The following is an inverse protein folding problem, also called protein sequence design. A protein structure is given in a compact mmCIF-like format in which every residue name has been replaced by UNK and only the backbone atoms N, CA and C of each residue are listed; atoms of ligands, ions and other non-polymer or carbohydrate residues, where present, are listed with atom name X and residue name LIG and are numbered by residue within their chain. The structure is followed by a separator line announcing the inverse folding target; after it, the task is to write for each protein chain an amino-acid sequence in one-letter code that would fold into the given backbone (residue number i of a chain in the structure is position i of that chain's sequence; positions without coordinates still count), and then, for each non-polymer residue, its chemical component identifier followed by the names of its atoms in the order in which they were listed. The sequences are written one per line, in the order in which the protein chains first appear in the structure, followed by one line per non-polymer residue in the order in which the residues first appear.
data_IF_526494875963
#
_entry.id   IF_526494875963
#
_cell.length_a   1.000
_cell.length_b   1.000
_cell.length_c   1.000
_cell.angle_alpha   90.00
_cell.angle_beta   90.00
_cell.angle_gamma   90.00
#
_symmetry.space_group_name_H-M   'P 1'
#
loop_
_entity.id
_entity.type
_entity.pdbx_description
1 polymer ?
#
# COMPACT_ATOMS: atom_id res chain seq x y z
N UNK A 1 -16.92 -5.34 -10.91
CA UNK A 1 -17.85 -5.80 -9.41
C UNK A 1 -18.57 -6.70 -9.95
N UNK A 2 -18.82 -7.53 -8.05
CA UNK A 2 -19.22 -8.72 -7.72
C UNK A 2 -20.41 -8.48 -6.58
N UNK A 3 -21.36 -8.82 -6.63
CA UNK A 3 -22.41 -8.11 -5.45
C UNK A 3 -22.84 -9.95 -5.03
N UNK A 4 -23.02 -10.15 -4.10
CA UNK A 4 -23.55 -10.96 -3.53
C UNK A 4 -24.56 -11.02 -2.42
N UNK A 5 -25.65 -11.86 -2.41
CA UNK A 5 -26.26 -11.89 -1.65
C UNK A 5 -26.74 -12.83 -0.82
N UNK A 6 -27.61 -12.73 0.06
CA UNK A 6 -27.98 -13.88 1.19
C UNK A 6 -29.04 -13.58 2.25
N UNK A 7 -29.69 -14.45 2.79
CA UNK A 7 -30.59 -14.30 3.95
C UNK A 7 -29.70 -14.20 5.03
N UNK A 8 -28.70 -13.91 5.25
CA UNK A 8 -28.21 -13.53 6.99
C UNK A 8 -26.63 -13.26 6.46
N UNK A 9 -26.35 -12.50 7.42
CA UNK A 9 -25.20 -11.99 7.49
C UNK A 9 -23.85 -13.05 7.45
N UNK A 10 -23.59 -13.60 7.98
CA UNK A 10 -23.42 -15.27 8.30
C UNK A 10 -22.92 -16.20 6.52
N UNK A 11 -24.08 -15.91 6.25
CA UNK A 11 -24.19 -16.85 4.64
C UNK A 11 -23.75 -15.83 3.76
N UNK A 12 -23.25 -14.46 3.93
CA UNK A 12 -22.89 -13.86 3.18
C UNK A 12 -21.45 -13.78 3.18
N UNK A 13 -21.04 -14.08 4.96
CA UNK A 13 -19.48 -13.59 4.41
C UNK A 13 -18.63 -15.10 4.20
N UNK A 14 -19.44 -15.90 4.66
CA UNK A 14 -19.29 -17.58 3.65
C UNK A 14 -19.28 -17.69 2.28
N UNK A 15 -19.96 -16.98 1.72
CA UNK A 15 -20.10 -16.97 -0.04
C UNK A 15 -18.88 -16.09 -0.33
N UNK A 16 -18.11 -15.06 0.40
CA UNK A 16 -17.18 -14.31 0.13
C UNK A 16 -15.86 -14.57 0.30
N UNK A 17 -15.62 -15.39 1.50
CA UNK A 17 -14.39 -16.03 1.90
C UNK A 17 -14.20 -17.28 1.10
N UNK A 18 -15.29 -18.34 0.79
CA UNK A 18 -15.53 -19.08 -0.45
C UNK A 18 -14.75 -18.64 -1.81
N UNK A 19 -15.57 -17.41 -2.11
CA UNK A 19 -14.48 -17.05 -3.25
C UNK A 19 -13.66 -16.15 -3.52
N UNK A 20 -13.29 -15.55 -2.16
CA UNK A 20 -11.85 -15.39 -2.22
C UNK A 20 -10.76 -16.25 -1.88
N UNK A 21 -11.29 -17.62 -1.45
CA UNK A 21 -10.47 -18.57 -1.30
C UNK A 21 -10.28 -19.06 -3.18
N UNK A 22 -11.15 -19.35 -3.76
CA UNK A 22 -11.19 -19.59 -5.08
C UNK A 22 -10.06 -18.98 -6.26
N UNK A 23 -10.13 -17.15 -5.79
CA UNK A 23 -9.54 -16.29 -6.26
C UNK A 23 -7.95 -16.15 -5.90
N UNK A 24 -7.73 -16.57 -4.93
CA UNK A 24 -6.13 -16.70 -4.32
C UNK A 24 -5.90 -17.79 -5.09
N UNK A 25 -6.12 -19.08 -5.33
CA UNK A 25 -5.75 -20.12 -5.75
C UNK A 25 -5.51 -20.08 -7.32
N UNK A 26 -5.41 -19.37 -7.73
CA UNK A 26 -5.56 -18.80 -9.49
C UNK A 26 -4.83 -17.66 -9.28
N UNK A 27 -4.20 -17.07 -8.56
CA UNK A 27 -3.37 -15.66 -8.46
C UNK A 27 -3.74 -14.75 -9.54
N UNK A 28 -5.16 -14.62 -8.94
CA UNK A 28 -5.64 -13.37 -9.58
C UNK A 28 -5.75 -12.12 -9.63
N UNK A 29 -4.46 -12.07 -8.24
CA UNK A 29 -4.36 -10.50 -7.81
C UNK A 29 -5.31 -10.09 -6.61
N UNK A 30 -5.57 -8.79 -6.44
CA UNK A 30 -6.22 -8.17 -4.90
C UNK A 30 -7.80 -8.10 -5.21
N UNK A 31 -8.14 -9.06 -4.60
CA UNK A 31 -9.62 -8.52 -3.90
C UNK A 31 -9.95 -7.61 -3.02
N UNK A 32 -10.78 -6.57 -2.96
CA UNK A 32 -11.56 -6.45 -1.79
C UNK A 32 -13.01 -5.88 -1.40
N UNK A 33 -13.31 -6.02 -0.42
CA UNK A 33 -15.08 -5.93 0.21
C UNK A 33 -15.07 -4.81 0.69
N UNK A 34 -16.51 -4.10 0.43
CA UNK A 34 -17.22 -2.74 1.29
C UNK A 34 -17.59 -3.79 2.43
N UNK A 35 -18.77 -2.61 3.44
CA UNK A 35 -19.40 -3.19 4.16
C UNK A 35 -20.91 -3.85 3.82
N UNK A 36 -21.28 -4.98 4.56
CA UNK A 36 -22.32 -5.42 4.09
C UNK A 36 -23.36 -4.68 5.00
N UNK A 37 -24.48 -4.92 4.28
CA UNK A 37 -25.91 -4.26 4.42
C UNK A 37 -26.64 -3.77 3.58
N UNK A 38 -28.06 -3.55 4.04
CA UNK A 38 -29.10 -4.34 3.45
C UNK A 38 -30.01 -2.92 2.88
N UNK A 39 -30.09 -3.50 1.69
CA UNK A 39 -30.90 -2.22 0.34
C UNK A 39 -30.17 -2.01 -0.14
N UNK A 40 -30.56 -1.31 -1.37
CA UNK A 40 -29.60 -0.20 -2.24
C UNK A 40 -28.49 0.36 -1.89
N UNK A 41 -29.15 1.36 -0.68
CA UNK A 41 -27.95 3.00 -0.14
C UNK A 41 -26.89 1.57 0.40
N UNK A 42 -27.12 0.66 0.82
CA UNK A 42 -25.77 0.00 0.87
C UNK A 42 -25.19 -0.87 0.33
N UNK A 43 -25.40 -1.09 -0.92
CA UNK A 43 -24.73 -1.70 -1.81
C UNK A 43 -23.94 -0.50 -2.77
N UNK A 44 -24.92 0.66 -2.63
CA UNK A 44 -23.73 1.75 -3.17
C UNK A 44 -22.72 2.20 -2.29
N UNK A 45 -22.90 2.35 -0.81
CA UNK A 45 -21.99 2.93 -0.03
C UNK A 45 -20.82 1.98 0.17
N UNK A 46 -21.21 -0.11 -0.02
CA UNK A 46 -20.44 -1.09 -0.39
C UNK A 46 -19.37 -0.69 -1.68
N UNK A 47 -19.97 -0.03 -3.07
CA UNK A 47 -19.05 0.21 -3.79
C UNK A 47 -18.04 1.22 -4.02
N UNK A 48 -18.49 2.75 -2.94
CA UNK A 48 -17.75 3.16 -3.06
C UNK A 48 -16.86 3.29 -1.74
N UNK A 49 -16.51 2.25 -1.08
CA UNK A 49 -15.71 1.78 0.06
C UNK A 49 -14.47 1.03 -0.29
N UNK A 50 -15.18 0.09 -1.59
CA UNK A 50 -14.39 -1.13 -2.31
C UNK A 50 -13.39 0.12 -3.36
N UNK A 51 -14.04 0.57 -4.31
CA UNK A 51 -13.52 1.75 -4.96
C UNK A 51 -12.47 2.34 -3.80
N UNK A 52 -12.57 3.14 -2.53
CA UNK A 52 -11.63 3.40 -1.51
C UNK A 52 -10.51 2.52 -1.67
N UNK A 53 -10.77 1.30 -1.25
CA UNK A 53 -9.97 0.06 -0.94
C UNK A 53 -8.91 0.09 -1.72
N UNK A 54 -9.09 -0.14 -3.30
CA UNK A 54 -8.76 -0.52 -4.45
C UNK A 54 -7.26 0.27 -4.36
N UNK A 55 -7.78 1.83 -3.70
CA UNK A 55 -6.41 2.77 -3.44
C UNK A 55 -4.91 2.44 -2.90
N UNK A 56 -5.62 1.02 -2.12
CA UNK A 56 -4.22 0.50 -1.11
C UNK A 56 -3.42 -0.47 -1.58
N UNK A 57 -4.03 -0.73 -2.65
CA UNK A 57 -3.56 -2.21 -3.40
C UNK A 57 -2.21 -1.88 -3.74
N UNK A 58 -1.14 -0.77 -3.78
CA UNK A 58 0.40 -0.43 -3.79
C UNK A 58 1.27 -1.21 -2.50
N UNK A 59 0.01 -1.13 -1.24
CA UNK A 59 1.02 -1.27 -0.28
C UNK A 59 0.90 -3.09 0.50
N UNK A 60 0.18 -3.84 -0.50
CA UNK A 60 -0.50 -5.19 -0.17
C UNK A 60 -0.55 -5.86 -1.04
N UNK A 61 0.54 -6.76 -0.67
CA UNK A 61 0.08 -8.57 -1.45
C UNK A 61 -0.63 -8.64 -2.67
N UNK A 62 -0.66 -10.08 -3.04
CA UNK A 62 -2.20 -10.33 -3.48
C UNK A 62 -2.86 -10.94 -2.79
N UNK A 63 -4.10 -10.99 -2.60
CA UNK A 63 -5.21 -11.07 -1.41
C UNK A 63 -6.61 -10.77 -1.21
N UNK A 64 -7.27 -10.95 -0.44
CA UNK A 64 -8.38 -10.44 0.20
C UNK A 64 -8.32 -9.50 1.21
N UNK A 65 -9.04 -8.38 1.31
CA UNK A 65 -9.09 -7.63 1.79
C UNK A 65 -10.55 -7.15 2.38
N UNK A 66 -10.83 -7.13 3.40
CA UNK A 66 -11.87 -6.50 3.82
C UNK A 66 -11.86 -4.88 4.52
N UNK A 67 -12.98 -4.09 4.59
CA UNK A 67 -12.68 -2.58 5.18
C UNK A 67 -12.48 -2.74 6.30
N UNK A 68 -13.33 -3.89 7.19
CA UNK A 68 -13.32 -3.86 8.52
C UNK A 68 -11.75 -3.81 9.21
N UNK A 69 -10.89 -4.88 8.14
CA UNK A 69 -9.58 -5.48 8.79
C UNK A 69 -8.46 -3.82 8.78
N UNK A 70 -9.27 -2.95 7.47
CA UNK A 70 -8.36 -2.23 6.92
C UNK A 70 -8.19 -0.75 7.84
N UNK A 71 -9.95 -0.93 8.29
CA UNK A 71 -10.05 0.39 9.57
C UNK A 71 -9.48 0.03 10.99
N UNK A 72 -9.55 -1.60 11.58
CA UNK A 72 -8.86 -1.58 12.19
C UNK A 72 -7.42 -1.60 12.89
N UNK A 73 -6.50 -1.08 11.64
CA UNK A 73 -5.20 -0.74 11.65
C UNK A 73 -4.91 0.35 12.54
N UNK A 74 -3.51 0.28 13.33
CA UNK A 74 -2.93 1.38 14.10
C UNK A 74 -2.25 2.58 13.52
N UNK A 75 -2.78 3.47 14.14
CA UNK A 75 -1.89 4.87 13.40
C UNK A 75 -0.69 4.82 13.14
N UNK A 76 -0.54 5.07 11.81
CA UNK A 76 0.87 5.31 12.03
C UNK A 76 2.02 6.18 12.79
N UNK A 77 2.98 6.07 12.96
CA UNK A 77 4.42 6.40 13.81
C UNK A 77 4.81 7.66 12.70
N UNK A 78 4.19 8.30 12.19
CA UNK A 78 4.66 9.35 10.98
C UNK A 78 6.18 9.99 11.66
N UNK A 79 6.28 9.92 13.30
CA UNK A 79 7.91 10.38 13.65
C UNK A 79 9.03 9.15 13.38
N UNK A 80 8.70 8.11 13.13
CA UNK A 80 9.53 6.93 13.17
C UNK A 80 9.96 6.88 11.40
N UNK A 81 8.49 6.90 10.61
CA UNK A 81 8.87 6.69 9.49
C UNK A 81 9.58 8.18 8.75
N UNK A 82 9.45 9.05 9.02
CA UNK A 82 10.33 10.38 9.08
C UNK A 82 11.62 10.30 9.29
N UNK A 83 11.60 9.63 10.51
CA UNK A 83 13.18 9.51 11.01
C UNK A 83 13.93 8.36 9.99
N UNK A 84 13.39 7.23 9.43
CA UNK A 84 13.98 6.24 8.99
C UNK A 84 14.07 6.87 7.63
N UNK A 85 13.08 7.77 7.04
CA UNK A 85 13.21 8.61 5.72
C UNK A 85 15.09 9.19 5.79
N UNK A 86 14.77 10.18 7.16
CA UNK A 86 16.58 11.19 7.06
C UNK A 86 17.75 9.53 7.20
N UNK A 87 17.66 8.88 7.88
CA UNK A 87 18.27 7.76 7.62
C UNK A 87 18.55 6.96 6.53
N UNK A 88 17.66 7.15 5.52
CA UNK A 88 17.87 6.17 4.00
C UNK A 88 18.60 7.61 3.34
N UNK A 89 18.42 9.07 3.49
CA UNK A 89 19.60 10.17 3.02
C UNK A 89 20.51 10.02 3.22
N UNK A 90 20.68 9.57 4.64
CA UNK A 90 22.11 10.09 5.36
C UNK A 90 23.15 8.81 4.90
N UNK A 91 21.98 7.95 5.13
CA UNK A 91 23.06 6.39 3.89
C UNK A 91 23.59 6.44 3.42
N UNK A 92 23.01 6.88 2.26
CA UNK A 92 23.36 7.17 0.49
C UNK A 92 24.63 8.24 0.65
N UNK A 93 24.34 9.04 1.23
CA UNK A 93 25.72 10.12 1.75
C UNK A 93 26.91 9.79 2.44
N UNK A 94 26.56 8.92 3.45
CA UNK A 94 28.30 8.56 4.72
C UNK A 94 28.05 7.27 4.83
N UNK A 95 27.15 6.56 4.90
CA UNK A 95 26.86 5.23 5.95
C UNK A 95 27.58 3.97 5.17
N UNK A 96 27.09 4.15 3.81
CA UNK A 96 27.02 3.30 2.86
C UNK A 96 25.81 1.71 2.39
N UNK A 97 25.70 0.92 1.80
CA UNK A 97 24.91 -0.05 1.28
C UNK A 97 24.11 -0.57 2.55
N UNK A 98 24.82 -1.16 3.01
CA UNK A 98 24.34 -1.71 4.05
C UNK A 98 23.16 -1.25 5.02
N UNK A 99 23.29 -0.02 5.44
CA UNK A 99 22.60 0.82 5.98
C UNK A 99 21.58 1.19 5.73
N UNK A 100 21.57 1.95 4.33
CA UNK A 100 20.83 2.48 3.11
C UNK A 100 19.32 1.00 3.37
N UNK A 101 20.18 -0.34 3.21
CA UNK A 101 19.56 -1.46 2.13
C UNK A 101 18.18 -1.46 3.92
N UNK A 102 18.68 -1.89 5.44
CA UNK A 102 18.43 -1.79 6.11
C UNK A 102 17.10 -0.56 6.88
N UNK A 103 17.23 0.41 6.66
CA UNK A 103 16.65 1.75 6.82
C UNK A 103 15.67 1.71 5.70
N UNK A 104 15.82 1.13 4.41
CA UNK A 104 14.86 0.88 3.68
C UNK A 104 13.69 -0.20 4.37
N UNK A 105 14.22 -1.21 4.31
CA UNK A 105 13.28 -2.04 4.83
C UNK A 105 12.48 -1.76 6.33
N UNK A 106 12.59 -1.33 6.80
CA UNK A 106 11.97 -0.95 8.14
C UNK A 106 11.31 0.04 7.57
N UNK A 107 11.46 1.33 6.80
CA UNK A 107 10.54 2.53 6.07
C UNK A 107 9.41 1.37 5.51
N UNK A 108 9.61 0.69 4.86
CA UNK A 108 8.70 -0.31 3.97
C UNK A 108 7.52 -0.58 4.95
N UNK A 109 8.61 -1.37 5.91
CA UNK A 109 7.55 -2.03 6.69
C UNK A 109 6.81 -1.51 7.43
N UNK A 110 7.05 -0.24 7.73
CA UNK A 110 6.20 0.84 8.68
C UNK A 110 5.38 1.21 7.92
N UNK A 111 5.41 1.51 6.75
CA UNK A 111 4.33 1.92 5.97
C UNK A 111 2.99 0.99 5.41
N UNK A 112 3.58 -0.74 5.71
CA UNK A 112 2.96 -1.72 4.79
C UNK A 112 0.95 -2.10 5.82
N UNK A 113 1.90 -1.36 7.37
CA UNK A 113 0.74 -1.18 8.40
C UNK A 113 -0.26 -0.02 8.30
N UNK A 114 0.00 0.69 7.38
CA UNK A 114 -0.81 1.68 7.57
C UNK A 114 -2.48 1.92 6.99
N UNK A 115 -2.96 2.80 8.10
CA UNK A 115 -4.56 2.74 8.38
C UNK A 115 -5.09 3.07 7.20
N UNK A 116 -6.43 3.02 6.47
CA UNK A 116 -6.71 3.53 5.11
C UNK A 116 -7.07 5.09 4.95
N UNK A 117 -6.99 6.01 6.31
CA UNK A 117 -6.89 7.20 6.63
C UNK A 117 -5.38 7.80 6.04
N UNK A 118 -4.22 7.49 6.06
CA UNK A 118 -3.57 7.35 6.02
C UNK A 118 -2.70 7.63 4.60
N UNK A 119 -3.41 6.80 3.80
CA UNK A 119 -2.87 6.41 2.33
C UNK A 119 -2.44 7.79 1.72
N UNK A 120 -2.73 9.01 1.80
CA UNK A 120 -2.77 9.96 0.45
C UNK A 120 -1.39 10.26 1.28
N UNK A 121 -1.38 9.89 2.82
CA UNK A 121 0.38 10.45 3.47
C UNK A 121 1.45 9.58 3.36
N UNK A 122 0.90 8.83 2.84
CA UNK A 122 1.90 7.23 2.46
C UNK A 122 2.32 7.81 1.00
N UNK A 123 1.69 7.87 0.24
CA UNK A 123 2.01 8.32 -1.27
C UNK A 123 2.59 9.42 -1.20
N UNK A 124 2.48 10.14 -0.31
CA UNK A 124 3.49 11.80 -0.95
C UNK A 124 4.62 11.38 -0.17
N UNK A 125 4.66 10.59 0.92
CA UNK A 125 6.39 10.10 1.57
C UNK A 125 6.77 9.19 0.59
N UNK A 126 6.26 8.57 -0.14
CA UNK A 126 7.15 7.58 -1.19
C UNK A 126 7.72 8.27 -2.47
N UNK A 127 6.90 9.40 -2.52
CA UNK A 127 7.01 10.30 -4.06
C UNK A 127 8.33 10.97 -3.29
N UNK A 128 8.36 11.96 -1.52
CA UNK A 128 9.20 12.43 -1.35
C UNK A 128 10.86 11.58 -1.29
N UNK A 129 10.47 10.53 -0.68
CA UNK A 129 11.80 9.59 -0.74
C UNK A 129 12.12 9.22 -2.21
N UNK A 130 11.85 9.62 -3.21
CA UNK A 130 12.24 8.93 -4.64
C UNK A 130 12.63 10.54 -4.98
N UNK A 131 11.98 11.61 -4.42
CA UNK A 131 12.80 13.11 -4.87
C UNK A 131 13.96 13.26 -4.25
N UNK A 132 14.17 12.63 -2.99
CA UNK A 132 15.26 13.16 -2.58
C UNK A 132 16.38 12.64 -2.42
N UNK A 133 15.89 11.00 -3.05
CA UNK A 133 16.84 10.03 -3.78
C UNK A 133 17.89 10.87 -5.08
N UNK A 134 17.00 10.87 -5.50
CA UNK A 134 17.28 11.73 -6.99
C UNK A 134 18.22 13.23 -6.75
N UNK A 135 18.19 13.57 -5.87
CA UNK A 135 18.49 14.92 -5.46
C UNK A 135 19.63 14.75 -4.65
N UNK A 136 19.88 13.89 -4.06
CA UNK A 136 21.04 13.47 -3.61
C UNK A 136 22.22 12.99 -4.86
N UNK A 137 21.48 11.53 -5.24
CA UNK A 137 22.22 11.21 -6.94
C UNK A 137 22.99 12.41 -7.62
N UNK A 138 21.56 13.09 -8.18
CA UNK A 138 22.07 14.48 -9.52
C UNK A 138 23.30 15.23 -8.38
N UNK A 139 23.23 15.28 -6.77
CA UNK A 139 24.39 16.13 -6.77
C UNK A 139 25.78 15.46 -6.38
N UNK A 140 25.65 14.00 -6.25
CA UNK A 140 27.08 13.60 -5.92
C UNK A 140 27.28 12.41 -7.11
N UNK A 141 26.73 12.41 -8.10
CA UNK A 141 27.15 11.09 -8.98
C UNK A 141 27.26 11.84 -10.32
N UNK A 142 28.52 12.02 -10.69
CA UNK A 142 28.71 12.59 -12.10
C UNK A 142 27.36 11.65 -13.11
N UNK A 143 27.47 12.66 -14.16
CA UNK A 143 26.28 11.78 -15.46
C UNK A 143 25.00 11.07 -14.23
N UNK A 144 24.69 11.21 -13.53
CA UNK A 144 23.87 10.34 -12.93
C UNK A 144 22.27 10.95 -13.98
N UNK A 145 22.03 11.66 -14.40
CA UNK A 145 21.22 11.79 -15.35
C UNK A 145 20.79 11.19 -16.62
N UNK A 146 22.18 11.15 -17.41
CA UNK A 146 22.37 9.97 -18.19
C UNK A 146 22.36 8.44 -17.96
N UNK A 147 22.75 8.08 -17.12
CA UNK A 147 22.36 6.76 -16.69
C UNK A 147 20.98 6.69 -16.41
N UNK A 148 20.13 7.05 -15.44
CA UNK A 148 18.70 7.09 -15.38
C UNK A 148 17.86 7.56 -16.75
N UNK A 149 18.43 7.58 -18.25
CA UNK A 149 17.78 8.02 -19.26
C UNK A 149 18.64 6.63 -19.86
N UNK A 150 19.10 5.84 -19.67
CA UNK A 150 19.27 4.62 -20.02
C UNK A 150 18.91 3.70 -19.60
N UNK A 151 18.48 3.52 -18.25
CA UNK A 151 18.13 2.64 -17.58
C UNK A 151 16.33 2.62 -18.08
N UNK A 152 15.75 3.88 -18.40
CA UNK A 152 14.29 3.72 -18.16
C UNK A 152 13.72 3.18 -19.84
N UNK A 153 14.90 2.78 -20.93
CA UNK A 153 14.30 2.60 -22.14
C UNK A 153 14.29 0.91 -22.53
N UNK A 154 14.00 0.83 -21.40
CA UNK A 154 13.94 -1.14 -21.33
C UNK A 154 12.75 -1.83 -20.74
#
# INVERSE_FOLDING_TARGET
YLIFQAESEEGLTKTADRFSEGYRREDLGLMVSGHMGKGLASIMQAIEEAEKMLRYTFLLDNGYLKIQDAMELQPLDRASIKKNYQKILAGILYEGEEVVQEALVRWFQSLHSAPFTDIQWVKEMCIQLVIGIEEICTAHIPDFSELCQESGNH
#
